data_IF_133565057135
#
_entry.id   IF_133565057135
#
_cell.length_a   1.000
_cell.length_b   1.000
_cell.length_c   1.000
_cell.angle_alpha   90.00
_cell.angle_beta   90.00
_cell.angle_gamma   90.00
#
_symmetry.space_group_name_H-M   'P 1'
#
loop_
_entity.id
_entity.type
_entity.pdbx_description
1 polymer ?
#
# COMPACT_ATOMS: atom_id res chain seq x y z
N UNK A 1 -17.04 -6.81 -8.99
CA UNK A 1 -16.91 -7.15 -9.90
C UNK A 1 -18.30 -7.99 -10.20
N UNK A 2 -19.07 -8.30 -10.86
CA UNK A 2 -19.97 -9.31 -11.08
C UNK A 2 -19.35 -10.71 -11.90
N UNK A 3 -19.25 -11.70 -11.42
CA UNK A 3 -18.76 -12.70 -11.71
C UNK A 3 -19.39 -12.78 -13.51
N UNK A 4 -18.71 -13.25 -14.51
CA UNK A 4 -19.57 -13.10 -15.85
C UNK A 4 -19.87 -14.46 -15.95
N UNK A 5 -19.16 -15.22 -15.60
CA UNK A 5 -19.65 -16.63 -15.67
C UNK A 5 -21.37 -16.93 -14.54
N UNK A 6 -21.46 -16.33 -13.72
CA UNK A 6 -22.89 -16.92 -12.93
C UNK A 6 -24.29 -16.97 -14.21
N UNK A 7 -24.41 -15.47 -15.24
CA UNK A 7 -25.57 -15.87 -16.29
C UNK A 7 -25.09 -17.26 -16.83
N UNK A 8 -24.02 -17.38 -17.38
CA UNK A 8 -24.02 -18.00 -18.45
C UNK A 8 -24.43 -19.69 -17.92
N UNK A 9 -23.60 -19.73 -16.73
CA UNK A 9 -24.62 -21.59 -16.08
C UNK A 9 -25.92 -21.28 -15.52
N UNK A 10 -26.59 -20.27 -15.38
CA UNK A 10 -27.74 -20.28 -14.97
C UNK A 10 -28.82 -20.26 -16.49
N UNK A 11 -28.22 -20.20 -17.32
CA UNK A 11 -28.97 -19.93 -18.77
C UNK A 11 -28.67 -21.52 -18.95
N UNK A 12 -27.35 -22.42 -19.02
CA UNK A 12 -27.29 -23.94 -19.27
C UNK A 12 -28.26 -24.62 -18.27
N UNK A 13 -27.92 -24.59 -16.53
CA UNK A 13 -29.16 -25.37 -15.89
C UNK A 13 -30.44 -24.94 -16.38
N UNK A 14 -30.99 -23.47 -17.11
CA UNK A 14 -32.49 -23.75 -17.32
C UNK A 14 -32.64 -24.38 -18.83
N UNK A 15 -31.44 -24.06 -20.07
CA UNK A 15 -31.99 -24.65 -20.94
C UNK A 15 -32.30 -26.30 -20.80
N UNK A 16 -30.96 -26.90 -19.98
CA UNK A 16 -31.19 -28.33 -19.67
C UNK A 16 -32.72 -28.71 -19.04
N UNK A 17 -33.02 -28.04 -17.60
CA UNK A 17 -34.19 -28.62 -17.12
C UNK A 17 -35.04 -28.17 -17.94
N UNK A 18 -35.12 -27.83 -18.90
CA UNK A 18 -36.38 -27.03 -20.50
C UNK A 18 -36.09 -28.63 -21.49
N UNK A 19 -34.86 -28.67 -21.87
CA UNK A 19 -35.05 -30.03 -22.31
C UNK A 19 -35.95 -31.24 -21.91
N UNK A 20 -35.08 -31.42 -20.44
CA UNK A 20 -35.84 -32.88 -19.45
C UNK A 20 -37.17 -32.40 -19.29
N UNK A 21 -37.87 -31.50 -19.19
CA UNK A 21 -39.25 -31.55 -19.69
C UNK A 21 -39.91 -31.19 -20.58
N UNK A 22 -39.56 -30.48 -21.48
CA UNK A 22 -39.89 -30.96 -23.37
C UNK A 22 -40.11 -32.66 -23.88
N UNK A 23 -39.15 -33.01 -23.34
CA UNK A 23 -38.63 -34.47 -23.55
C UNK A 23 -39.86 -35.31 -23.09
N UNK A 24 -40.15 -34.85 -21.36
CA UNK A 24 -41.07 -35.89 -20.62
C UNK A 24 -42.65 -35.35 -21.07
N UNK A 25 -42.79 -34.25 -21.32
CA UNK A 25 -44.39 -34.10 -22.42
C UNK A 25 -44.25 -34.63 -23.42
N UNK A 26 -42.78 -35.20 -24.45
CA UNK A 26 -43.25 -36.06 -25.55
C UNK A 26 -43.46 -37.38 -25.05
N UNK A 27 -42.67 -38.19 -24.20
CA UNK A 27 -42.43 -39.52 -23.92
C UNK A 27 -44.03 -39.74 -23.14
N UNK A 28 -44.78 -38.63 -22.24
CA UNK A 28 -46.39 -38.93 -21.76
C UNK A 28 -46.94 -39.18 -22.73
N UNK A 29 -47.33 -38.01 -23.89
CA UNK A 29 -47.97 -38.58 -24.79
C UNK A 29 -47.77 -39.76 -25.77
N UNK A 30 -46.87 -40.31 -25.67
CA UNK A 30 -46.85 -41.99 -26.49
C UNK A 30 -46.94 -42.67 -25.12
N UNK A 31 -47.12 -42.51 -24.17
CA UNK A 31 -47.66 -43.12 -23.32
C UNK A 31 -46.92 -44.73 -22.73
N UNK A 32 -45.32 -44.71 -22.64
CA UNK A 32 -44.15 -45.48 -22.10
C UNK A 32 -43.60 -44.70 -20.70
N UNK A 33 -44.41 -44.91 -19.88
CA UNK A 33 -43.95 -44.44 -18.23
C UNK A 33 -42.90 -45.33 -17.60
N UNK A 34 -42.36 -46.81 -18.50
CA UNK A 34 -41.45 -46.49 -17.29
C UNK A 34 -40.17 -46.29 -18.25
N UNK A 35 -39.88 -45.71 -19.63
CA UNK A 35 -38.90 -45.40 -19.75
C UNK A 35 -38.63 -43.88 -19.70
N UNK A 36 -39.88 -43.35 -18.79
CA UNK A 36 -39.68 -42.02 -18.60
C UNK A 36 -39.28 -41.85 -17.48
N UNK A 37 -39.38 -42.47 -16.45
CA UNK A 37 -38.87 -42.61 -15.20
C UNK A 37 -37.32 -43.01 -14.90
N UNK A 38 -37.03 -44.01 -16.13
CA UNK A 38 -35.16 -44.29 -15.98
C UNK A 38 -34.60 -43.17 -16.52
N UNK A 39 -34.79 -42.35 -16.96
CA UNK A 39 -34.70 -41.08 -18.24
C UNK A 39 -34.61 -40.14 -17.19
N UNK A 40 -35.34 -39.86 -16.01
CA UNK A 40 -35.69 -38.35 -15.29
C UNK A 40 -34.59 -38.62 -14.06
N UNK A 41 -34.20 -40.05 -13.18
CA UNK A 41 -33.55 -40.08 -13.05
C UNK A 41 -32.06 -40.24 -13.33
N UNK A 42 -31.76 -40.51 -14.38
CA UNK A 42 -30.59 -40.40 -15.01
C UNK A 42 -30.13 -38.53 -15.25
N UNK A 43 -31.15 -38.03 -15.58
CA UNK A 43 -31.42 -36.49 -15.96
C UNK A 43 -30.56 -36.24 -14.51
N UNK A 44 -31.26 -36.85 -13.20
CA UNK A 44 -31.45 -36.13 -12.06
C UNK A 44 -29.31 -36.08 -11.83
N UNK A 45 -29.04 -37.51 -12.16
CA UNK A 45 -27.73 -37.84 -11.80
C UNK A 45 -26.89 -36.58 -12.48
N UNK A 46 -27.05 -36.51 -13.75
CA UNK A 46 -26.05 -35.66 -14.50
C UNK A 46 -26.46 -34.27 -14.17
N UNK A 47 -27.36 -34.16 -13.08
CA UNK A 47 -27.46 -32.31 -12.65
C UNK A 47 -26.58 -32.23 -11.23
N UNK A 48 -27.50 -33.28 -10.61
CA UNK A 48 -26.58 -33.83 -9.34
C UNK A 48 -24.99 -33.30 -9.22
N UNK A 49 -24.50 -34.34 -9.99
CA UNK A 49 -23.12 -34.81 -10.47
C UNK A 49 -22.11 -33.65 -11.13
N UNK A 50 -23.41 -32.25 -11.84
CA UNK A 50 -22.50 -30.89 -12.15
C UNK A 50 -23.45 -30.05 -11.35
N UNK A 51 -23.99 -29.96 -10.81
CA UNK A 51 -23.91 -29.12 -9.36
C UNK A 51 -23.05 -29.33 -8.25
N UNK A 52 -22.32 -30.50 -8.13
CA UNK A 52 -21.59 -30.39 -6.68
C UNK A 52 -19.85 -30.20 -8.17
N UNK A 53 -19.67 -30.69 -8.71
CA UNK A 53 -18.44 -29.79 -9.81
C UNK A 53 -18.22 -28.44 -9.97
N UNK A 54 -19.59 -27.53 -10.26
CA UNK A 54 -19.53 -26.54 -10.04
C UNK A 54 -19.47 -25.75 -9.05
N UNK A 55 -19.88 -26.20 -8.07
CA UNK A 55 -19.67 -25.90 -6.67
C UNK A 55 -18.44 -25.80 -6.14
N UNK A 56 -17.94 -27.22 -6.40
CA UNK A 56 -16.25 -27.52 -6.06
C UNK A 56 -15.51 -26.55 -6.37
N UNK A 57 -15.50 -26.44 -7.85
CA UNK A 57 -14.86 -25.52 -8.65
C UNK A 57 -15.43 -23.92 -8.39
N UNK A 58 -16.23 -23.52 -8.20
CA UNK A 58 -16.44 -21.91 -7.68
C UNK A 58 -15.82 -21.93 -6.08
N UNK A 59 -15.67 -22.88 -5.08
CA UNK A 59 -14.64 -23.14 -4.41
C UNK A 59 -14.12 -22.36 -4.05
N UNK A 60 -12.93 -23.35 -5.21
CA UNK A 60 -11.81 -23.42 -5.54
C UNK A 60 -11.09 -21.95 -6.31
N UNK A 61 -11.65 -21.48 -6.75
CA UNK A 61 -11.92 -20.16 -7.08
C UNK A 61 -12.01 -19.11 -6.12
N UNK A 62 -13.26 -18.75 -5.81
CA UNK A 62 -12.56 -18.09 -4.44
C UNK A 62 -12.00 -18.07 -3.25
N UNK A 63 -11.45 -19.36 -3.25
CA UNK A 63 -10.06 -19.72 -2.71
C UNK A 63 -8.79 -18.58 -3.08
N UNK A 64 -8.79 -19.16 -4.24
CA UNK A 64 -7.78 -18.45 -5.11
C UNK A 64 -7.85 -16.97 -5.14
N UNK A 65 -8.88 -16.54 -5.16
CA UNK A 65 -9.24 -14.61 -5.39
C UNK A 65 -9.12 -14.26 -3.57
N UNK A 66 -9.72 -14.61 -2.82
CA UNK A 66 -9.46 -14.83 -1.36
C UNK A 66 -7.62 -14.47 -1.09
N UNK A 67 -7.19 -15.31 -1.64
CA UNK A 67 -5.36 -15.23 -1.61
C UNK A 67 -5.31 -14.46 -1.82
N UNK A 68 -5.18 -13.66 -3.40
CA UNK A 68 -4.67 -12.47 -3.94
C UNK A 68 -4.97 -11.32 -3.16
N UNK A 69 -6.57 -11.27 -2.88
CA UNK A 69 -7.15 -9.96 -2.55
C UNK A 69 -6.37 -9.74 -1.02
N UNK A 70 -6.11 -11.08 0.00
CA UNK A 70 -5.20 -11.10 1.45
C UNK A 70 -3.65 -10.32 0.63
N UNK A 71 -3.44 -10.57 -0.20
CA UNK A 71 -1.90 -10.30 -0.63
C UNK A 71 -2.34 -8.76 -1.08
N UNK A 72 -2.83 -8.36 -1.94
CA UNK A 72 -3.07 -6.78 -2.00
C UNK A 72 -3.34 -6.00 -1.12
N UNK A 73 -4.43 -6.69 -0.02
CA UNK A 73 -4.78 -5.76 1.52
C UNK A 73 -3.42 -5.95 2.52
N UNK A 74 -2.46 -6.37 2.38
CA UNK A 74 -1.85 -6.41 2.90
C UNK A 74 -0.55 -5.51 2.82
N UNK A 75 0.03 -5.30 0.80
CA UNK A 75 0.32 -4.45 0.50
C UNK A 75 -0.37 -3.23 0.57
N UNK A 76 -1.47 -2.94 0.66
CA UNK A 76 -2.15 -1.76 0.63
C UNK A 76 -1.78 -1.21 2.21
N UNK A 77 -1.94 -1.84 3.36
CA UNK A 77 -1.68 -1.69 4.35
C UNK A 77 -0.13 -0.71 4.56
N UNK A 78 0.81 -1.75 4.15
CA UNK A 78 1.76 -0.69 4.10
C UNK A 78 2.60 0.51 3.35
N UNK A 79 1.69 0.17 2.38
CA UNK A 79 1.40 1.80 1.49
C UNK A 79 1.07 3.01 2.81
N UNK A 80 -0.21 2.69 3.13
CA UNK A 80 -0.68 3.48 3.83
C UNK A 80 0.37 3.82 5.70
N UNK A 81 0.80 2.89 6.20
CA UNK A 81 1.91 2.53 7.05
C UNK A 81 2.63 3.46 6.92
N UNK A 82 3.40 3.56 5.45
CA UNK A 82 4.31 4.23 5.25
C UNK A 82 4.16 5.56 5.12
N UNK A 83 2.93 6.07 4.10
CA UNK A 83 2.40 7.56 4.38
C UNK A 83 2.53 8.20 5.90
N UNK A 84 1.72 7.27 6.67
CA UNK A 84 1.19 8.20 8.24
C UNK A 84 2.81 7.96 8.66
N UNK A 85 3.78 7.23 8.78
CA UNK A 85 5.40 7.54 9.00
C UNK A 85 5.66 9.03 8.16
N UNK A 86 5.39 9.16 6.96
CA UNK A 86 5.88 9.98 6.41
C UNK A 86 5.83 11.38 6.87
N UNK A 87 3.75 10.91 6.97
CA UNK A 87 3.42 12.54 8.11
C UNK A 87 3.79 12.90 9.07
N UNK A 88 4.05 12.27 9.67
CA UNK A 88 4.86 12.26 11.39
C UNK A 88 6.37 12.91 11.11
N UNK A 89 6.89 12.18 10.29
CA UNK A 89 8.01 12.52 9.99
C UNK A 89 8.16 14.18 9.83
N UNK A 90 7.57 14.83 8.85
CA UNK A 90 7.52 16.21 8.25
C UNK A 90 6.87 16.95 9.42
N UNK A 91 6.08 16.71 10.48
CA UNK A 91 4.90 17.25 11.47
C UNK A 91 5.77 17.25 12.75
N UNK A 92 6.98 16.00 13.26
CA UNK A 92 7.61 16.65 13.69
C UNK A 92 8.89 17.05 12.94
N UNK A 93 9.67 16.92 11.87
CA UNK A 93 10.11 17.61 11.28
C UNK A 93 10.47 19.34 11.94
N UNK A 94 9.12 19.92 11.25
CA UNK A 94 8.58 21.45 10.93
C UNK A 94 8.54 21.81 12.79
N UNK A 95 7.73 21.06 13.52
CA UNK A 95 8.45 21.54 15.38
C UNK A 95 9.75 21.33 15.45
N UNK A 96 10.13 20.38 15.05
CA UNK A 96 11.78 20.81 15.24
C UNK A 96 12.63 21.31 15.32
N UNK A 97 12.81 21.86 13.94
CA UNK A 97 13.20 23.03 13.39
C UNK A 97 12.85 24.60 13.66
N UNK A 98 11.54 24.44 13.45
CA UNK A 98 10.58 25.85 13.45
C UNK A 98 9.85 26.45 14.42
N UNK A 99 9.54 25.20 15.30
CA UNK A 99 9.12 25.04 16.89
C UNK A 99 9.95 25.30 17.91
N UNK A 100 9.32 25.37 18.86
CA UNK A 100 9.57 25.54 20.49
C UNK A 100 10.94 24.72 21.02
N UNK A 101 11.24 23.64 20.00
CA UNK A 101 12.27 22.34 20.59
C UNK A 101 13.49 23.13 20.39
N UNK A 102 14.01 23.81 19.42
CA UNK A 102 15.07 24.06 18.76
C UNK A 102 15.40 25.27 19.62
N UNK A 103 16.93 25.46 20.48
CA UNK A 103 16.82 26.45 21.31
C UNK A 103 18.24 26.99 20.72
N UNK A 104 18.94 28.16 20.70
CA UNK A 104 19.68 28.66 20.58
C UNK A 104 20.82 28.90 21.49
N UNK A 105 22.15 28.12 21.27
CA UNK A 105 23.22 28.29 22.34
C UNK A 105 23.52 27.18 23.02
N UNK A 106 22.78 25.73 22.56
CA UNK A 106 23.15 24.01 22.67
C UNK A 106 24.83 24.27 22.34
N UNK A 107 25.92 23.07 22.71
CA UNK A 107 26.77 22.96 22.33
C UNK A 107 26.72 21.61 20.64
N UNK A 108 27.69 21.62 20.02
CA UNK A 108 27.95 20.87 18.61
C UNK A 108 27.28 19.20 19.21
N UNK A 109 28.07 18.53 20.26
CA UNK A 109 27.92 17.31 21.03
C UNK A 109 26.51 17.28 20.89
N UNK A 110 26.18 18.27 21.91
CA UNK A 110 24.61 18.11 22.37
C UNK A 110 23.66 18.02 20.85
N UNK A 111 24.19 18.84 20.01
CA UNK A 111 22.46 18.69 18.84
C UNK A 111 22.97 17.27 17.93
N UNK A 112 24.26 16.96 18.00
CA UNK A 112 24.41 16.28 17.54
C UNK A 112 24.19 14.72 18.14
N UNK A 113 24.43 14.85 19.53
CA UNK A 113 24.21 14.48 20.41
C UNK A 113 22.97 13.84 20.92
N UNK A 114 22.21 14.70 21.02
CA UNK A 114 20.41 14.93 20.82
C UNK A 114 19.72 14.13 20.02
N UNK A 115 20.18 14.73 18.69
CA UNK A 115 19.45 13.89 17.42
C UNK A 115 19.42 12.66 17.90
N UNK A 116 20.37 12.10 18.35
CA UNK A 116 20.18 10.17 18.92
C UNK A 116 19.13 10.46 20.13
N UNK A 117 18.02 10.32 19.93
CA UNK A 117 17.21 10.13 21.31
C UNK A 117 16.32 11.06 20.90
N UNK A 118 16.21 11.84 20.00
CA UNK A 118 14.84 12.96 19.36
C UNK A 118 13.79 12.42 19.02
N UNK A 119 12.65 13.30 19.21
CA UNK A 119 11.13 12.39 18.76
C UNK A 119 11.46 12.40 17.04
N UNK A 120 12.10 13.07 16.41
CA UNK A 120 13.10 12.97 14.49
C UNK A 120 13.69 12.06 14.26
N UNK A 121 14.48 11.64 15.09
CA UNK A 121 15.44 10.22 15.22
C UNK A 121 14.07 9.50 15.43
N UNK A 122 13.39 9.25 16.18
CA UNK A 122 12.93 8.07 16.36
C UNK A 122 11.51 8.33 15.60
N UNK A 123 11.05 9.03 14.84
CA UNK A 123 10.13 9.31 13.33
C UNK A 123 10.89 8.82 12.30
N UNK A 124 11.74 9.07 11.81
CA UNK A 124 13.06 8.65 10.88
C UNK A 124 13.28 6.90 11.33
N UNK A 125 13.08 6.40 12.15
CA UNK A 125 13.24 5.45 12.42
C UNK A 125 12.02 4.38 12.32
N UNK A 126 11.31 5.10 12.73
CA UNK A 126 9.84 4.20 12.06
C UNK A 126 9.51 4.57 10.75
N UNK A 127 9.82 5.72 9.80
CA UNK A 127 9.89 5.33 8.67
C UNK A 127 10.97 4.54 8.32
N UNK A 128 12.05 4.64 8.39
CA UNK A 128 12.94 3.16 7.95
C UNK A 128 12.34 1.78 8.21
N UNK A 129 11.82 1.56 9.09
CA UNK A 129 11.21 0.26 9.58
C UNK A 129 10.24 0.28 8.22
N UNK A 130 9.24 1.24 8.50
CA UNK A 130 7.76 1.09 7.34
C UNK A 130 8.02 0.68 6.19
N UNK A 131 9.69 1.69 5.71
CA UNK A 131 9.92 1.20 4.14
C UNK A 131 10.80 0.03 4.14
N UNK A 132 11.50 -0.62 5.18
CA UNK A 132 12.12 -1.93 4.77
C UNK A 132 10.43 -3.19 4.76
N UNK A 133 9.65 -2.67 5.13
CA UNK A 133 8.29 -4.00 5.03
C UNK A 133 7.57 -3.54 3.83
N UNK A 134 7.79 -1.74 3.47
CA UNK A 134 7.25 -1.33 1.95
C UNK A 134 8.46 -2.32 1.01
N UNK A 135 9.38 -2.49 1.06
CA UNK A 135 10.16 -2.74 0.17
C UNK A 135 10.21 -4.40 0.11
N UNK A 136 10.09 -4.91 0.98
CA UNK A 136 9.80 -6.61 0.76
C UNK A 136 8.59 -7.14 -0.09
N UNK A 137 7.02 -6.12 0.04
CA UNK A 137 6.41 -6.24 -0.33
C UNK A 137 6.02 -5.44 -2.09
N UNK A 138 6.59 -4.46 -2.45
CA UNK A 138 6.19 -3.86 -3.38
C UNK A 138 7.56 -4.05 -4.42
N UNK A 139 8.43 -3.85 -4.01
CA UNK A 139 9.92 -3.07 -4.93
C UNK A 139 11.12 -4.62 -4.52
N UNK A 140 11.51 -5.37 -5.80
CA UNK A 140 12.90 -5.78 -5.69
C UNK A 140 13.99 -5.02 -5.48
N UNK A 141 13.97 -4.41 -4.45
CA UNK A 141 15.36 -3.84 -3.84
C UNK A 141 15.08 -3.04 -2.57
N UNK A 142 16.03 -1.70 -2.28
CA UNK A 142 15.96 -1.07 -1.15
C UNK A 142 15.60 0.06 -1.41
N UNK A 143 14.69 0.40 -2.17
CA UNK A 143 14.32 1.90 -2.95
C UNK A 143 14.28 2.93 -1.97
N UNK A 144 12.78 2.24 -1.04
CA UNK A 144 12.07 3.00 -0.41
C UNK A 144 12.94 3.00 1.01
N UNK A 145 14.12 2.19 1.11
CA UNK A 145 14.81 2.27 2.81
C UNK A 145 15.65 3.50 1.84
N UNK A 146 16.63 3.35 0.66
CA UNK A 146 17.56 4.47 0.21
C UNK A 146 16.82 5.94 0.44
N UNK A 147 15.81 6.14 -0.70
CA UNK A 147 14.58 7.51 -0.05
C UNK A 147 14.91 8.05 1.67
N UNK A 148 14.35 6.66 2.15
CA UNK A 148 14.20 6.96 3.68
C UNK A 148 15.56 7.66 4.38
N UNK A 149 16.62 6.93 4.13
CA UNK A 149 18.09 7.34 4.45
C UNK A 149 18.42 8.51 3.84
N UNK A 150 18.23 8.58 2.55
CA UNK A 150 18.83 10.28 2.27
C UNK A 150 17.51 11.60 2.76
N UNK A 151 16.75 11.47 3.51
CA UNK A 151 15.54 12.23 4.18
C UNK A 151 16.22 12.55 5.19
N UNK A 152 16.86 11.31 5.95
CA UNK A 152 17.82 10.88 7.14
C UNK A 152 19.22 12.26 6.77
N UNK A 153 19.68 11.85 6.09
CA UNK A 153 20.94 12.61 5.46
C UNK A 153 20.40 13.79 5.40
N UNK A 154 19.91 14.28 4.79
CA UNK A 154 19.31 15.72 4.86
C UNK A 154 18.49 16.45 6.13
N UNK A 155 18.03 15.84 6.85
CA UNK A 155 17.58 16.08 8.02
C UNK A 155 18.86 16.69 9.31
N UNK A 156 20.04 15.77 9.17
CA UNK A 156 21.35 15.70 10.19
C UNK A 156 22.02 17.03 9.37
N UNK A 157 22.02 17.00 8.12
CA UNK A 157 22.60 18.53 7.50
C UNK A 157 21.87 19.63 8.08
N UNK A 158 20.76 19.62 7.84
CA UNK A 158 20.03 20.82 7.89
C UNK A 158 20.52 20.85 9.45
N UNK A 159 20.29 19.88 10.52
CA UNK A 159 20.88 20.54 11.80
C UNK A 159 21.97 21.21 12.06
N UNK A 160 23.13 20.12 11.21
CA UNK A 160 24.69 20.39 11.39
C UNK A 160 24.32 22.57 10.51
N UNK A 161 23.98 22.90 9.70
CA UNK A 161 24.08 24.04 9.16
C UNK A 161 23.26 24.99 10.14
N UNK A 162 22.01 24.83 10.92
CA UNK A 162 21.47 25.55 11.71
C UNK A 162 22.08 26.06 12.97
N UNK A 163 22.52 24.82 13.54
CA UNK A 163 24.22 24.70 14.37
C UNK A 163 25.14 25.67 14.20
N UNK A 164 25.68 25.65 12.96
CA UNK A 164 26.61 26.36 12.13
C UNK A 164 26.25 28.07 12.27
N UNK A 165 24.80 27.77 12.13
CA UNK A 165 24.25 29.63 11.50
C UNK A 165 24.14 30.41 13.29
N UNK A 166 23.93 29.33 13.92
CA UNK A 166 23.80 29.97 15.14
C UNK A 166 24.91 30.27 16.68
N UNK A 167 26.12 29.10 15.78
CA UNK A 167 27.21 29.02 16.57
C UNK A 167 28.16 30.51 15.95
N UNK A 168 28.07 30.85 14.84
CA UNK A 168 29.08 31.63 13.89
C UNK A 168 28.50 33.19 13.77
N UNK A 169 27.70 33.39 15.08
CA UNK A 169 26.81 34.34 14.95
C UNK A 169 27.86 35.49 16.07
N UNK A 170 29.38 35.83 15.91
CA UNK A 170 30.00 36.98 16.48
C UNK A 170 30.06 38.48 15.98
N UNK A 171 29.28 38.22 14.45
CA UNK A 171 29.62 39.78 14.14
C UNK A 171 28.55 40.18 12.66
N UNK A 172 27.17 40.73 13.40
CA UNK A 172 26.53 41.79 12.41
C UNK A 172 27.54 42.57 11.59
N UNK A 173 28.74 42.36 11.34
CA UNK A 173 29.56 43.63 11.18
C UNK A 173 30.53 43.25 9.88
N UNK A 174 30.05 42.18 9.11
CA UNK A 174 31.08 42.14 7.65
C UNK A 174 29.88 41.76 6.77
N UNK A 175 30.63 43.25 5.59
CA UNK A 175 29.39 42.80 4.46
C UNK A 175 30.07 41.78 3.50
N UNK A 176 29.35 40.89 3.86
CA UNK A 176 29.74 39.55 2.63
C UNK A 176 29.21 38.19 3.77
N UNK A 177 28.72 38.23 4.47
CA UNK A 177 27.80 36.90 5.37
C UNK A 177 26.62 36.33 4.79
N UNK A 178 26.22 36.69 3.68
CA UNK A 178 25.03 36.05 2.64
C UNK A 178 25.39 34.94 2.25
N UNK A 179 26.13 34.35 2.26
CA UNK A 179 26.53 32.88 1.86
C UNK A 179 26.23 31.84 2.87
N UNK A 180 26.20 31.60 3.93
CA UNK A 180 25.68 30.10 5.15
C UNK A 180 24.21 30.56 4.73
N UNK A 181 23.43 31.55 4.39
CA UNK A 181 21.78 31.41 4.34
C UNK A 181 21.67 30.40 3.61
N UNK A 182 22.03 30.43 2.41
CA UNK A 182 21.82 30.09 0.76
C UNK A 182 22.16 28.31 0.73
N UNK A 183 22.97 27.72 1.50
CA UNK A 183 23.23 26.61 2.09
C UNK A 183 22.03 25.74 2.85
N UNK A 184 21.63 26.58 3.68
CA UNK A 184 20.33 25.83 4.50
C UNK A 184 19.17 26.37 3.85
N UNK A 185 18.99 27.10 3.35
CA UNK A 185 18.10 27.01 1.87
C UNK A 185 17.63 26.11 1.01
N UNK A 186 18.74 25.90 0.43
CA UNK A 186 19.23 25.06 -0.30
C UNK A 186 18.32 23.76 0.50
N UNK A 187 18.89 23.40 1.43
CA UNK A 187 18.90 22.19 2.71
C UNK A 187 17.21 22.03 2.71
N UNK A 188 16.49 23.49 2.99
CA UNK A 188 15.13 23.29 3.35
C UNK A 188 14.36 23.01 1.81
N UNK A 189 14.47 23.31 0.63
CA UNK A 189 14.30 23.12 -0.42
C UNK A 189 14.24 21.62 -0.68
N UNK A 190 15.61 21.41 -0.66
CA UNK A 190 16.21 19.64 -0.71
C UNK A 190 15.05 18.74 0.37
N UNK A 191 14.82 18.94 1.13
CA UNK A 191 14.15 18.19 2.08
C UNK A 191 12.62 18.16 1.58
N UNK A 192 11.63 19.54 1.32
CA UNK A 192 10.81 19.41 1.06
C UNK A 192 10.40 18.68 -0.53
N UNK A 193 11.05 18.70 -1.26
CA UNK A 193 10.84 18.62 -2.62
C UNK A 193 10.89 16.76 -2.27
N UNK A 194 12.05 16.51 -1.80
CA UNK A 194 11.99 15.24 -1.63
C UNK A 194 10.90 14.39 -0.63
N UNK A 195 10.24 15.23 0.11
CA UNK A 195 9.13 14.46 0.92
C UNK A 195 7.90 15.03 0.47
N UNK A 196 7.50 15.66 -1.03
CA UNK A 196 6.84 15.48 -2.42
C UNK A 196 7.04 14.66 -2.96
N UNK A 197 8.11 14.65 -3.86
CA UNK A 197 8.02 13.26 -4.63
C UNK A 197 8.32 12.04 -4.10
N UNK A 198 8.46 11.58 -2.19
CA UNK A 198 7.76 10.68 -1.96
C UNK A 198 6.78 10.30 -1.69
N UNK A 199 5.67 11.48 -1.27
CA UNK A 199 4.65 11.10 -0.84
C UNK A 199 4.04 10.84 -2.57
N UNK A 200 4.19 11.57 -3.79
CA UNK A 200 4.01 11.40 -5.18
C UNK A 200 3.87 9.99 -4.98
N UNK A 201 5.43 9.70 -5.19
CA UNK A 201 5.69 7.92 -5.29
C UNK A 201 4.83 6.66 -4.63
N UNK A 202 4.17 6.96 -3.80
CA UNK A 202 3.57 6.29 -2.74
C UNK A 202 2.27 6.49 -2.99
N UNK A 203 1.25 7.37 -3.79
CA UNK A 203 0.23 7.63 -4.56
C UNK A 203 0.45 7.13 -6.09
N UNK A 204 1.24 7.13 -6.45
CA UNK A 204 1.36 6.83 -7.65
C UNK A 204 1.44 5.10 -7.39
N UNK A 205 2.11 3.99 -6.83
CA UNK A 205 1.95 2.91 -5.93
C UNK A 205 0.47 2.33 -5.45
N UNK A 206 0.00 3.32 -4.39
CA UNK A 206 -1.43 3.26 -3.93
C UNK A 206 -2.30 3.07 -4.81
N UNK A 207 -2.43 3.60 -6.06
CA UNK A 207 -3.02 3.34 -7.64
C UNK A 207 -3.30 2.37 -8.16
N UNK A 208 -1.71 1.82 -8.09
CA UNK A 208 -1.21 0.19 -8.56
C UNK A 208 -2.16 -0.74 -7.84
N UNK A 209 -1.80 -0.77 -6.84
CA UNK A 209 -2.98 -1.48 -5.63
C UNK A 209 -4.23 -1.16 -5.53
N UNK A 210 -4.96 -0.32 -6.11
CA UNK A 210 -6.41 0.48 -5.58
C UNK A 210 -7.36 -0.31 -6.63
#
# INVERSE_FOLDING_TARGET
MKNPYAPAFWCVLFALVLLSAAYFYGVMLAHQLDKAMVFLDSACLVIGTLSIGVVAWASYQNQRIKKKLLEQGKTRVAIWDTKVALRRVETVFDRYFWGSYWQPGRTFQEVMGDLTGTPLEKSLEVLKKQCVALDHQVAEGRHWLNNARELSDVATQMARERYQLDFCDPKADTPGNAVIHREFEVLVYTWTARLKSFDHQLDEIELEYS
#
